data_IF_203136944376
#
_entry.id   IF_203136944376
#
_cell.length_a   1.000
_cell.length_b   1.000
_cell.length_c   1.000
_cell.angle_alpha   90.00
_cell.angle_beta   90.00
_cell.angle_gamma   90.00
#
_symmetry.space_group_name_H-M   'P 1'
#
loop_
_entity.id
_entity.type
_entity.pdbx_description
1 polymer ?
#
# COMPACT_ATOMS: atom_id res chain seq x y z
N UNK A 1 96.12 -45.66 31.17
CA UNK A 1 95.94 -44.87 30.90
C UNK A 1 94.55 -44.19 30.42
N UNK A 2 93.60 -44.04 31.11
CA UNK A 2 93.36 -43.58 32.57
C UNK A 2 91.84 -44.05 32.92
N UNK A 3 92.35 -44.02 34.21
CA UNK A 3 91.12 -44.74 35.06
C UNK A 3 90.35 -43.35 35.56
N UNK A 4 88.90 -43.02 34.71
CA UNK A 4 88.17 -42.18 34.99
C UNK A 4 87.59 -42.80 36.31
N UNK A 5 88.73 -41.88 37.47
CA UNK A 5 87.80 -41.82 38.80
C UNK A 5 87.03 -40.52 38.89
N UNK A 6 86.03 -40.32 38.66
CA UNK A 6 84.59 -40.02 38.98
C UNK A 6 84.91 -40.28 40.53
N UNK A 7 84.80 -39.38 41.58
CA UNK A 7 85.04 -39.40 42.89
C UNK A 7 83.88 -39.83 43.46
N UNK A 8 82.67 -40.06 42.76
CA UNK A 8 81.39 -40.54 43.10
C UNK A 8 80.93 -41.90 42.93
N UNK A 9 80.31 -42.44 43.80
CA UNK A 9 80.16 -44.13 43.59
C UNK A 9 79.07 -44.06 42.35
N UNK A 10 78.98 -45.42 41.87
CA UNK A 10 78.17 -45.33 40.47
C UNK A 10 76.76 -45.69 40.71
N UNK A 11 76.09 -45.65 41.64
CA UNK A 11 74.86 -45.76 42.49
C UNK A 11 74.34 -44.58 42.61
N UNK A 12 75.27 -43.83 43.14
CA UNK A 12 74.83 -42.38 43.58
C UNK A 12 75.09 -41.11 42.08
N UNK A 13 75.72 -41.98 40.96
CA UNK A 13 75.59 -40.88 40.41
C UNK A 13 74.55 -41.29 39.12
N UNK A 14 73.76 -42.75 38.87
CA UNK A 14 72.81 -43.23 38.82
C UNK A 14 70.96 -42.75 39.54
N UNK A 15 71.30 -42.45 40.50
CA UNK A 15 70.18 -41.77 41.32
C UNK A 15 70.35 -40.59 41.08
N UNK A 16 71.23 -39.83 41.08
CA UNK A 16 71.30 -38.33 40.32
C UNK A 16 70.47 -38.46 38.99
N UNK A 17 70.77 -39.11 38.18
CA UNK A 17 70.45 -39.05 36.85
C UNK A 17 69.53 -39.28 36.54
N UNK A 18 69.02 -40.48 37.47
CA UNK A 18 67.31 -40.54 37.50
C UNK A 18 66.44 -39.64 37.79
N UNK A 19 66.92 -39.14 38.73
CA UNK A 19 66.38 -37.46 39.69
C UNK A 19 66.31 -36.39 38.21
N UNK A 20 67.84 -36.40 37.98
CA UNK A 20 67.53 -35.07 36.61
C UNK A 20 66.15 -36.06 35.40
N UNK A 21 66.41 -37.09 35.18
CA UNK A 21 64.73 -37.30 33.99
C UNK A 21 63.81 -37.04 34.48
N UNK A 22 63.37 -37.57 35.90
CA UNK A 22 61.83 -37.00 36.46
C UNK A 22 62.16 -35.82 36.50
N UNK A 23 62.92 -34.71 36.84
CA UNK A 23 62.62 -33.49 36.85
C UNK A 23 62.14 -33.00 35.23
N UNK A 24 63.28 -33.60 34.59
CA UNK A 24 62.86 -32.94 32.65
C UNK A 24 61.73 -33.76 32.08
N UNK A 25 61.22 -34.73 33.04
CA UNK A 25 59.75 -35.25 32.69
C UNK A 25 58.70 -34.63 33.16
N UNK A 26 58.44 -33.58 34.29
CA UNK A 26 57.67 -32.95 35.04
C UNK A 26 57.53 -32.03 34.17
N UNK A 27 58.90 -31.33 33.95
CA UNK A 27 58.97 -30.24 33.13
C UNK A 27 58.21 -30.06 31.34
N UNK A 28 58.69 -31.78 31.11
CA UNK A 28 57.59 -32.02 29.73
C UNK A 28 56.62 -31.98 29.68
N UNK A 29 55.47 -32.58 30.99
CA UNK A 29 54.58 -32.52 30.97
C UNK A 29 53.90 -31.27 31.52
N UNK A 30 54.41 -30.36 32.01
CA UNK A 30 53.73 -28.98 32.44
C UNK A 30 53.79 -28.42 31.13
N UNK A 31 54.59 -28.65 29.66
CA UNK A 31 55.07 -27.81 28.87
C UNK A 31 54.00 -28.30 27.74
N UNK A 32 53.70 -29.45 28.11
CA UNK A 32 52.52 -30.68 27.13
C UNK A 32 51.37 -29.81 27.89
N UNK A 33 51.11 -29.92 28.98
CA UNK A 33 49.82 -29.09 29.88
C UNK A 33 49.24 -27.95 29.04
N UNK A 34 50.55 -26.98 29.08
CA UNK A 34 50.24 -25.37 28.64
C UNK A 34 49.80 -25.51 27.78
N UNK A 35 51.08 -26.68 26.27
CA UNK A 35 50.35 -26.13 24.85
C UNK A 35 48.98 -27.03 24.56
N UNK A 36 47.89 -27.98 25.43
CA UNK A 36 47.19 -28.62 25.57
C UNK A 36 45.85 -27.06 26.09
N UNK A 37 45.93 -26.34 26.72
CA UNK A 37 45.56 -25.52 27.36
C UNK A 37 45.38 -24.23 26.10
N UNK A 38 46.43 -23.76 25.56
CA UNK A 38 46.73 -22.88 24.51
C UNK A 38 45.60 -23.77 23.11
N UNK A 39 46.45 -24.52 22.73
CA UNK A 39 45.28 -25.37 21.89
C UNK A 39 44.02 -25.48 22.18
N UNK A 40 43.43 -25.42 23.64
CA UNK A 40 42.03 -25.53 24.06
C UNK A 40 41.37 -24.03 23.85
N UNK A 41 42.21 -22.84 24.00
CA UNK A 41 42.25 -21.30 24.13
C UNK A 41 41.80 -20.85 22.80
N UNK A 42 42.94 -21.62 21.69
CA UNK A 42 42.79 -20.75 20.63
C UNK A 42 41.17 -22.13 19.72
N UNK A 43 41.41 -23.53 20.37
CA UNK A 43 39.56 -23.79 19.30
C UNK A 43 38.84 -22.77 19.99
N UNK A 44 38.56 -22.63 21.16
CA UNK A 44 37.50 -21.28 21.47
C UNK A 44 37.12 -19.92 20.49
N UNK A 45 38.69 -19.34 20.57
CA UNK A 45 39.07 -18.12 19.83
C UNK A 45 38.38 -18.53 18.02
N UNK A 46 38.49 -19.45 17.60
CA UNK A 46 38.65 -19.92 16.50
C UNK A 46 36.76 -20.29 16.17
N UNK A 47 36.50 -20.97 17.29
CA UNK A 47 34.75 -20.50 17.29
C UNK A 47 33.77 -19.37 17.52
N UNK A 48 34.81 -18.69 18.21
CA UNK A 48 34.16 -17.49 18.06
C UNK A 48 34.12 -16.29 17.15
N UNK A 49 35.22 -16.56 16.35
CA UNK A 49 35.38 -16.20 15.05
C UNK A 49 34.59 -16.44 14.32
N UNK A 50 34.65 -17.99 14.14
CA UNK A 50 33.30 -18.61 12.82
C UNK A 50 32.03 -18.21 13.11
N UNK A 51 31.90 -17.93 14.46
CA UNK A 51 30.64 -17.25 14.43
C UNK A 51 30.22 -16.00 14.05
N UNK A 52 31.29 -15.09 14.40
CA UNK A 52 31.48 -13.83 13.85
C UNK A 52 31.15 -13.41 12.18
N UNK A 53 32.09 -14.46 11.84
CA UNK A 53 31.81 -14.61 10.43
C UNK A 53 30.77 -15.24 9.93
N UNK A 54 30.18 -15.64 10.62
CA UNK A 54 28.58 -16.42 10.05
C UNK A 54 27.68 -14.93 10.40
N UNK A 55 27.65 -14.82 11.26
CA UNK A 55 26.86 -13.23 11.74
C UNK A 55 27.32 -12.41 10.78
N UNK A 56 28.54 -11.81 10.26
CA UNK A 56 28.68 -10.99 9.31
C UNK A 56 28.23 -12.05 7.83
N UNK A 57 28.26 -12.52 7.91
CA UNK A 57 27.98 -13.21 6.39
C UNK A 57 26.21 -13.28 5.96
N UNK A 58 25.48 -13.08 7.30
CA UNK A 58 24.25 -12.98 6.99
C UNK A 58 23.86 -11.75 6.92
N UNK A 59 24.64 -10.79 7.48
CA UNK A 59 24.52 -9.24 7.21
C UNK A 59 24.57 -8.77 6.27
N UNK A 60 25.24 -9.63 5.40
CA UNK A 60 26.21 -9.68 4.09
C UNK A 60 25.03 -9.63 2.97
N UNK A 61 24.71 -10.48 3.51
CA UNK A 61 23.44 -11.19 2.38
C UNK A 61 22.18 -10.44 2.97
N UNK A 62 21.56 -9.75 3.59
CA UNK A 62 20.27 -8.51 4.16
C UNK A 62 20.90 -7.59 2.97
N UNK A 63 21.88 -7.19 3.68
CA UNK A 63 22.10 -5.84 2.70
C UNK A 63 22.09 -5.58 1.37
N UNK A 64 22.89 -7.26 0.75
CA UNK A 64 23.00 -7.23 -0.83
C UNK A 64 20.99 -7.64 -1.15
N UNK A 65 20.30 -8.28 -0.30
CA UNK A 65 19.03 -7.75 -0.95
C UNK A 65 18.08 -7.08 -0.39
N UNK A 66 18.69 -5.83 0.99
CA UNK A 66 18.08 -4.40 0.67
C UNK A 66 18.98 -3.72 -0.86
N UNK A 67 20.19 -4.02 -0.52
CA UNK A 67 20.55 -3.08 -2.45
C UNK A 67 19.92 -3.70 -3.40
N UNK A 68 19.24 -4.84 -3.52
CA UNK A 68 18.64 -5.24 -4.95
C UNK A 68 17.41 -4.58 -4.86
N UNK A 69 16.92 -4.48 -3.88
CA UNK A 69 15.79 -3.73 -3.51
C UNK A 69 15.72 -2.75 -4.11
N UNK A 70 16.58 -1.66 -3.71
CA UNK A 70 16.48 -0.20 -3.35
C UNK A 70 17.44 0.42 -5.33
N UNK A 71 18.27 -0.65 -5.66
CA UNK A 71 18.76 -0.45 -7.45
C UNK A 71 17.01 -0.49 -8.29
N UNK A 72 16.61 -1.72 -7.84
CA UNK A 72 14.83 -1.57 -8.32
C UNK A 72 13.79 -0.83 -8.32
N UNK A 73 14.44 -0.05 -7.32
CA UNK A 73 13.61 1.30 -7.13
C UNK A 73 14.38 2.40 -7.77
N UNK A 74 15.51 2.46 -7.83
CA UNK A 74 16.08 3.58 -8.76
C UNK A 74 16.09 3.17 -9.84
N UNK A 75 15.82 1.98 -10.96
CA UNK A 75 15.66 1.79 -12.05
C UNK A 75 13.71 2.08 -12.17
N UNK A 76 13.36 1.96 -11.51
CA UNK A 76 11.70 2.61 -11.99
C UNK A 76 11.27 3.79 -11.00
N UNK A 77 12.79 5.04 -10.87
CA UNK A 77 12.38 6.25 -10.61
C UNK A 77 12.88 6.80 -12.05
N UNK A 78 13.99 6.18 -13.08
CA UNK A 78 14.55 6.48 -13.72
C UNK A 78 14.20 6.29 -15.05
N UNK A 79 13.21 5.22 -15.08
CA UNK A 79 11.43 4.96 -16.09
C UNK A 79 10.58 6.08 -15.83
N UNK A 80 10.33 5.96 -14.71
CA UNK A 80 9.50 7.20 -14.59
C UNK A 80 9.67 8.39 -14.88
N UNK A 81 11.21 9.04 -14.28
CA UNK A 81 11.85 10.51 -15.24
C UNK A 81 11.92 10.23 -16.62
N UNK A 82 12.25 9.33 -17.15
CA UNK A 82 11.85 9.14 -18.68
C UNK A 82 10.82 9.30 -19.48
N UNK A 83 9.81 9.05 -18.51
CA UNK A 83 8.41 8.80 -19.00
C UNK A 83 8.08 10.46 -18.84
N UNK A 84 8.20 11.23 -17.76
CA UNK A 84 7.99 12.28 -17.20
C UNK A 84 8.50 13.45 -18.52
N UNK A 85 9.82 13.41 -18.77
CA UNK A 85 10.85 14.06 -19.83
C UNK A 85 9.75 13.92 -21.02
N UNK A 86 9.69 12.87 -21.43
CA UNK A 86 8.92 12.22 -22.58
C UNK A 86 7.02 13.02 -22.89
N UNK A 87 6.65 13.16 -21.55
CA UNK A 87 5.41 14.04 -21.24
C UNK A 87 5.49 15.66 -21.57
N UNK A 88 6.86 15.81 -21.01
CA UNK A 88 7.14 17.49 -20.80
C UNK A 88 7.50 17.86 -22.32
N UNK A 89 8.00 17.14 -23.01
CA UNK A 89 8.53 17.24 -24.52
C UNK A 89 7.41 17.51 -25.28
N UNK A 90 6.50 16.45 -25.18
CA UNK A 90 5.11 16.23 -25.72
C UNK A 90 4.20 18.26 -25.35
N UNK A 91 4.24 17.82 -24.24
CA UNK A 91 3.52 19.21 -23.90
C UNK A 91 4.19 20.07 -24.63
N UNK A 92 5.49 20.75 -24.83
CA UNK A 92 6.08 21.58 -25.58
C UNK A 92 5.76 21.64 -26.59
N UNK A 93 5.43 20.51 -27.38
CA UNK A 93 5.41 20.32 -28.88
C UNK A 93 3.75 20.86 -29.30
N UNK A 94 2.96 20.84 -28.12
CA UNK A 94 1.45 20.89 -28.07
C UNK A 94 1.44 22.60 -27.95
N UNK A 95 1.90 23.24 -27.14
CA UNK A 95 1.84 24.60 -27.06
C UNK A 95 2.51 25.39 -27.80
N UNK A 96 3.68 24.76 -28.32
CA UNK A 96 4.22 25.80 -30.07
C UNK A 96 3.48 25.17 -30.86
N UNK A 97 2.21 24.33 -31.32
CA UNK A 97 1.11 23.98 -32.11
C UNK A 97 0.31 24.91 -31.84
N UNK A 98 -0.30 24.95 -30.31
CA UNK A 98 -1.14 25.60 -30.07
C UNK A 98 -0.84 27.53 -30.51
N UNK A 99 0.62 27.75 -30.03
CA UNK A 99 1.29 29.53 -30.60
C UNK A 99 0.71 29.37 -31.99
N UNK A 100 1.38 29.06 -32.55
CA UNK A 100 1.67 29.09 -34.69
C UNK A 100 -0.02 28.94 -34.85
N UNK A 101 -1.03 28.01 -33.97
CA UNK A 101 -2.58 28.11 -34.56
C UNK A 101 -2.86 29.23 -34.15
N UNK A 102 -2.77 29.67 -33.01
CA UNK A 102 -3.42 31.43 -32.50
C UNK A 102 -2.54 32.54 -33.49
N UNK A 103 -1.15 32.31 -34.08
CA UNK A 103 -0.83 33.49 -34.73
C UNK A 103 -1.67 32.97 -36.33
N UNK A 104 -1.57 32.35 -37.15
CA UNK A 104 -2.36 31.36 -38.10
C UNK A 104 -3.78 32.60 -37.73
N UNK A 105 -4.26 32.05 -37.07
CA UNK A 105 -5.82 32.81 -36.18
C UNK A 105 -5.61 33.87 -36.21
N UNK A 106 -4.96 34.66 -35.65
CA UNK A 106 -4.74 36.59 -35.83
C UNK A 106 -4.59 37.03 -36.74
N UNK A 107 -3.72 36.16 -38.08
CA UNK A 107 -3.33 36.51 -39.46
C UNK A 107 -4.38 36.47 -40.29
N UNK A 108 -5.58 35.59 -40.37
CA UNK A 108 -6.49 35.36 -40.97
C UNK A 108 -7.40 36.53 -40.15
N UNK A 109 -7.58 36.58 -39.46
CA UNK A 109 -8.45 37.79 -38.78
C UNK A 109 -8.23 39.21 -39.26
N UNK A 110 -6.64 39.29 -39.19
CA UNK A 110 -6.12 40.54 -39.57
C UNK A 110 -6.84 40.68 -41.35
N UNK A 111 -6.52 39.72 -41.93
CA UNK A 111 -6.90 39.71 -43.23
C UNK A 111 -8.29 39.29 -43.44
N UNK A 112 -9.51 38.83 -42.84
CA UNK A 112 -10.70 38.95 -43.10
C UNK A 112 -11.77 40.44 -42.66
N UNK A 113 -10.96 41.23 -41.83
CA UNK A 113 -11.37 42.67 -41.45
C UNK A 113 -11.18 43.43 -42.19
N UNK A 114 -9.74 43.24 -43.14
CA UNK A 114 -9.31 43.95 -44.18
C UNK A 114 -10.35 43.70 -45.51
N UNK A 115 -10.56 42.40 -45.58
CA UNK A 115 -11.88 42.17 -46.81
C UNK A 115 -12.93 43.05 -46.40
N UNK A 116 -13.64 42.90 -45.55
CA UNK A 116 -14.54 43.30 -45.13
C UNK A 116 -14.59 44.74 -45.01
N UNK A 117 -13.38 45.52 -44.95
CA UNK A 117 -13.34 46.66 -45.19
C UNK A 117 -13.25 47.46 -46.74
N UNK A 118 -12.46 46.54 -47.01
CA UNK A 118 -12.64 46.62 -49.06
C UNK A 118 -14.01 46.35 -49.50
N UNK A 119 -14.59 45.37 -48.93
CA UNK A 119 -15.89 45.13 -49.63
C UNK A 119 -16.77 45.97 -49.17
N UNK A 120 -16.92 46.46 -48.10
CA UNK A 120 -17.48 47.95 -47.67
C UNK A 120 -17.31 49.45 -48.52
N UNK A 121 -16.08 49.72 -48.53
CA UNK A 121 -15.51 50.62 -49.34
C UNK A 121 -16.01 50.65 -50.96
N UNK A 122 -16.26 49.01 -51.68
CA UNK A 122 -16.48 48.95 -53.28
C UNK A 122 -18.10 48.87 -52.77
N UNK A 123 -18.57 48.82 -51.79
CA UNK A 123 -20.23 48.73 -51.58
C UNK A 123 -20.83 50.37 -51.26
N UNK A 124 -19.94 50.82 -50.55
CA UNK A 124 -20.29 52.05 -50.91
C UNK A 124 -19.76 53.22 -51.85
N UNK A 125 -19.07 52.47 -52.79
CA UNK A 125 -18.67 53.11 -54.04
C UNK A 125 -19.64 53.00 -55.12
N UNK A 126 -19.97 51.74 -54.80
CA UNK A 126 -21.09 50.70 -56.19
C UNK A 126 -22.75 51.76 -55.62
N UNK A 127 -22.61 52.21 -54.22
CA UNK A 127 -23.90 52.72 -53.73
C UNK A 127 -24.30 54.48 -54.29
N UNK A 128 -22.63 55.18 -54.05
CA UNK A 128 -22.44 56.41 -54.60
C UNK A 128 -22.83 56.28 -56.54
N UNK A 129 -22.35 54.74 -57.17
CA UNK A 129 -22.79 55.22 -58.32
C UNK A 129 -23.99 54.53 -58.73
N UNK A 130 -25.02 54.36 -57.69
CA UNK A 130 -26.64 53.78 -57.72
C UNK A 130 -27.59 54.81 -57.37
N UNK A 131 -26.88 55.77 -57.27
CA UNK A 131 -27.69 57.12 -56.65
C UNK A 131 -28.02 58.21 -58.22
N UNK A 132 -28.00 57.70 -59.28
CA UNK A 132 -27.97 58.59 -60.40
C UNK A 132 -29.05 57.87 -62.09
N UNK A 133 -29.49 56.34 -61.07
CA UNK A 133 -30.82 56.31 -61.52
C UNK A 133 -31.82 55.68 -61.50
N UNK A 134 -32.47 56.72 -61.43
CA UNK A 134 -34.21 56.87 -61.40
C UNK A 134 -34.69 55.35 -60.67
N UNK A 135 -35.76 55.29 -59.74
CA UNK A 135 -37.13 54.95 -59.74
C UNK A 135 -37.70 53.99 -60.42
N UNK A 136 -37.84 52.73 -59.76
CA UNK A 136 -39.29 51.69 -59.89
C UNK A 136 -39.40 51.23 -58.54
N UNK A 137 -40.42 50.98 -58.65
CA UNK A 137 -41.18 50.61 -57.67
C UNK A 137 -41.64 48.97 -57.31
N UNK A 138 -41.74 48.20 -55.92
CA UNK A 138 -43.22 47.46 -55.92
C UNK A 138 -42.48 46.35 -54.60
N UNK A 139 -43.17 46.95 -53.41
CA UNK A 139 -44.06 45.34 -52.91
C UNK A 139 -43.60 44.44 -52.87
N UNK A 140 -43.88 43.56 -51.57
CA UNK A 140 -44.52 43.87 -50.62
C UNK A 140 -44.01 42.90 -49.89
N UNK A 141 -43.79 42.86 -48.34
CA UNK A 141 -44.80 42.17 -47.04
C UNK A 141 -43.58 43.07 -45.62
N UNK A 142 -44.83 43.88 -45.39
CA UNK A 142 -44.48 44.04 -44.15
C UNK A 142 -45.13 42.85 -42.99
N UNK A 143 -44.84 42.31 -41.92
CA UNK A 143 -45.07 42.29 -40.52
C UNK A 143 -44.47 42.83 -39.46
N UNK A 144 -44.60 44.08 -38.61
CA UNK A 144 -43.86 44.53 -37.65
C UNK A 144 -44.96 44.36 -36.66
N UNK A 145 -44.81 44.28 -35.55
CA UNK A 145 -45.46 44.72 -34.35
C UNK A 145 -45.62 43.62 -33.64
N UNK A 146 -45.40 43.31 -32.30
CA UNK A 146 -44.92 44.06 -30.95
C UNK A 146 -45.62 42.96 -30.08
N UNK A 147 -45.00 43.27 -29.09
CA UNK A 147 -44.93 42.71 -27.37
C UNK A 147 -45.65 41.60 -26.86
N UNK A 148 -45.59 41.64 -25.44
CA UNK A 148 -46.28 40.89 -24.54
C UNK A 148 -46.37 39.34 -24.59
N UNK A 149 -45.87 38.74 -23.31
CA UNK A 149 -46.16 38.44 -22.30
C UNK A 149 -47.11 36.75 -22.96
N UNK A 150 -46.22 36.19 -22.55
CA UNK A 150 -46.92 34.76 -21.64
C UNK A 150 -45.85 33.47 -21.47
N UNK A 151 -45.54 33.11 -20.07
CA UNK A 151 -45.86 32.58 -19.58
C UNK A 151 -46.40 30.54 -19.57
N UNK A 152 -45.88 30.15 -18.83
CA UNK A 152 -45.77 28.93 -18.51
C UNK A 152 -46.15 27.92 -19.96
N UNK A 153 -45.88 26.24 -18.82
CA UNK A 153 -45.62 25.36 -19.09
C UNK A 153 -43.70 24.65 -19.40
N UNK A 154 -42.89 24.64 -18.35
CA UNK A 154 -43.25 23.20 -17.69
C UNK A 154 -43.06 22.96 -16.11
N UNK A 155 -44.13 23.17 -15.31
CA UNK A 155 -44.34 22.40 -14.22
C UNK A 155 -43.53 21.93 -13.13
N UNK A 156 -43.83 22.45 -11.74
CA UNK A 156 -43.70 21.79 -10.87
C UNK A 156 -43.51 20.60 -10.40
N UNK A 157 -42.27 20.38 -9.54
CA UNK A 157 -41.87 18.99 -8.43
C UNK A 157 -41.43 19.39 -7.47
N UNK A 158 -42.14 20.13 -6.27
CA UNK A 158 -41.36 20.39 -4.56
C UNK A 158 -40.43 19.44 -4.15
N UNK A 159 -39.72 19.66 -3.49
CA UNK A 159 -38.99 19.99 -1.96
C UNK A 159 -37.99 20.71 -1.71
N UNK A 160 -38.08 21.64 -0.61
CA UNK A 160 -37.34 21.78 0.54
C UNK A 160 -35.89 22.77 0.21
N UNK A 161 -35.50 23.57 0.23
CA UNK A 161 -35.16 24.76 1.65
C UNK A 161 -34.06 24.53 2.01
N UNK A 162 -32.80 24.82 1.33
CA UNK A 162 -32.51 26.09 2.10
C UNK A 162 -31.54 26.96 1.30
N UNK A 163 -31.53 28.20 0.74
CA UNK A 163 -30.94 28.84 0.00
C UNK A 163 -29.35 29.12 0.05
N UNK A 164 -29.59 30.37 -1.01
CA UNK A 164 -28.15 31.07 -1.21
C UNK A 164 -28.10 31.27 -2.30
N UNK A 165 -28.82 32.68 -3.10
CA UNK A 165 -28.68 32.88 -4.33
C UNK A 165 -28.01 34.08 -4.47
N UNK A 166 -26.50 34.35 -4.23
CA UNK A 166 -25.90 35.88 -4.88
C UNK A 166 -24.73 34.88 -5.48
N UNK A 167 -23.76 35.47 -6.63
CA UNK A 167 -22.76 35.57 -6.98
C UNK A 167 -22.67 34.49 -8.40
N UNK A 168 -23.31 34.61 -9.34
CA UNK A 168 -23.40 33.56 -10.18
C UNK A 168 -22.48 33.91 -11.22
N UNK A 169 -20.81 34.01 -11.04
CA UNK A 169 -20.13 33.99 -12.47
C UNK A 169 -18.69 33.09 -12.02
N UNK A 170 -18.97 32.73 -10.56
CA UNK A 170 -16.69 32.01 -10.00
C UNK A 170 -17.75 30.53 -9.07
N UNK A 171 -18.84 30.09 -9.59
CA UNK A 171 -19.35 28.82 -8.71
C UNK A 171 -19.04 27.77 -8.97
N UNK A 172 -19.24 27.55 -10.62
CA UNK A 172 -18.84 26.26 -11.42
C UNK A 172 -17.36 25.95 -11.29
N UNK A 173 -16.40 26.85 -10.66
CA UNK A 173 -15.04 26.58 -10.38
C UNK A 173 -14.85 26.34 -9.11
N UNK A 174 -15.34 26.51 -7.78
CA UNK A 174 -15.39 26.47 -6.97
C UNK A 174 -16.38 25.40 -6.40
N UNK A 175 -17.21 24.77 -7.06
CA UNK A 175 -17.58 23.23 -6.41
C UNK A 175 -17.17 22.13 -6.56
N UNK A 176 -16.32 22.59 -8.05
CA UNK A 176 -14.89 21.10 -8.35
C UNK A 176 -14.18 21.12 -7.64
N UNK A 177 -13.40 22.42 -7.27
CA UNK A 177 -12.38 22.79 -6.11
C UNK A 177 -12.59 21.57 -4.71
N UNK A 178 -14.08 22.43 -4.04
CA UNK A 178 -14.66 21.58 -3.11
C UNK A 178 -15.19 19.90 -3.39
N UNK A 179 -15.66 19.66 -4.52
CA UNK A 179 -15.31 17.79 -4.56
C UNK A 179 -13.89 17.54 -4.55
N UNK A 180 -13.03 17.81 -5.16
CA UNK A 180 -11.51 17.46 -5.54
C UNK A 180 -10.99 17.45 -3.91
N UNK A 181 -11.40 18.53 -2.99
CA UNK A 181 -10.75 18.40 -1.69
C UNK A 181 -11.60 17.52 -1.05
N UNK A 182 -12.65 17.20 -1.24
CA UNK A 182 -13.32 16.34 -0.90
C UNK A 182 -12.67 15.02 -0.69
N UNK A 183 -12.67 14.56 -2.15
CA UNK A 183 -11.60 13.43 -3.10
C UNK A 183 -10.64 13.36 -2.23
N UNK A 184 -9.43 14.28 -2.05
CA UNK A 184 -8.50 14.24 -1.25
C UNK A 184 -8.24 14.35 0.26
N UNK A 185 -9.32 14.37 0.65
CA UNK A 185 -9.84 14.03 2.13
C UNK A 185 -10.13 12.97 2.45
N UNK A 186 -10.82 12.82 1.24
CA UNK A 186 -11.29 10.81 1.31
C UNK A 186 -9.57 9.72 1.27
N UNK A 187 -8.99 10.32 0.41
CA UNK A 187 -8.42 9.57 -0.33
C UNK A 187 -6.85 9.32 1.13
N UNK A 188 -6.74 10.87 1.69
CA UNK A 188 -5.72 11.08 2.92
C UNK A 188 -6.69 10.51 4.26
N UNK A 189 -7.52 9.85 4.59
CA UNK A 189 -8.42 9.32 5.61
C UNK A 189 -8.10 7.78 5.16
N UNK A 190 -7.94 7.23 3.97
CA UNK A 190 -7.72 6.08 3.41
C UNK A 190 -6.48 5.51 3.61
N UNK A 191 -5.24 6.48 3.37
CA UNK A 191 -4.10 6.48 3.30
C UNK A 191 -3.60 6.13 4.92
N UNK A 192 -4.45 7.33 6.02
CA UNK A 192 -4.20 7.35 7.16
C UNK A 192 -4.86 5.92 7.86
N UNK A 193 -6.11 5.60 7.22
CA UNK A 193 -6.55 4.16 7.50
C UNK A 193 -5.53 2.96 7.14
N UNK A 194 -4.97 3.07 6.00
CA UNK A 194 -3.85 1.77 5.79
C UNK A 194 -2.52 1.83 6.56
N UNK A 195 -2.01 2.86 6.84
CA UNK A 195 -0.71 3.18 7.38
C UNK A 195 -0.97 2.63 9.17
N UNK A 196 -1.83 3.25 9.26
CA UNK A 196 -2.17 2.93 11.04
C UNK A 196 -3.14 1.57 11.20
N UNK A 197 -3.69 0.92 10.06
CA UNK A 197 -3.54 -0.85 10.56
C UNK A 197 -2.44 -1.46 9.56
N UNK A 198 -1.58 -1.09 8.98
CA UNK A 198 0.01 -1.57 8.83
C UNK A 198 0.72 -1.63 10.26
N UNK A 199 0.39 -0.54 10.93
CA UNK A 199 1.16 -1.20 12.57
C UNK A 199 0.35 -1.91 13.61
N UNK A 200 -1.21 -2.03 13.50
CA UNK A 200 -2.14 -2.95 14.11
C UNK A 200 -2.00 -4.13 13.72
N UNK A 201 -1.78 -4.79 12.41
CA UNK A 201 -1.78 -5.76 11.86
C UNK A 201 -0.68 -6.56 11.99
N UNK A 202 0.80 -5.42 11.62
CA UNK A 202 2.08 -5.82 12.35
C UNK A 202 1.95 -6.29 13.79
N UNK A 203 1.54 -5.48 14.35
CA UNK A 203 1.46 -5.66 16.26
C UNK A 203 1.07 -7.07 16.18
N UNK A 204 -0.41 -7.11 15.66
CA UNK A 204 -0.90 -9.02 15.60
C UNK A 204 -0.33 -9.90 14.57
N UNK A 205 1.07 -9.47 14.08
CA UNK A 205 1.69 -10.30 12.96
C UNK A 205 0.83 -11.01 12.05
N UNK A 206 -0.17 -10.45 11.84
CA UNK A 206 -1.18 -10.83 10.60
C UNK A 206 0.06 -10.95 9.29
N UNK A 207 1.06 -10.05 9.08
CA UNK A 207 2.09 -9.97 7.93
C UNK A 207 2.22 -10.91 7.43
N UNK A 208 2.63 -11.98 8.27
CA UNK A 208 3.40 -12.94 7.92
C UNK A 208 2.32 -14.41 7.16
N UNK A 209 1.18 -14.17 7.45
CA UNK A 209 -0.23 -14.65 7.00
C UNK A 209 -0.35 -14.18 5.36
N UNK A 210 -0.23 -13.28 5.31
CA UNK A 210 -0.68 -11.97 4.13
C UNK A 210 0.62 -12.59 2.76
N UNK A 211 2.06 -13.00 3.08
CA UNK A 211 3.05 -13.31 2.72
C UNK A 211 2.96 -14.74 1.49
N UNK A 212 2.10 -16.23 2.53
CA UNK A 212 1.95 -16.49 1.62
C UNK A 212 0.73 -16.82 0.76
N UNK A 213 0.56 -15.62 0.20
CA UNK A 213 -0.58 -15.25 -0.62
C UNK A 213 0.42 -15.15 -2.08
N UNK A 214 1.49 -15.21 -2.20
CA UNK A 214 2.59 -14.62 -3.89
C UNK A 214 1.94 -15.89 -4.81
N UNK A 215 1.70 -15.42 -5.57
CA UNK A 215 0.74 -16.29 -6.46
C UNK A 215 1.26 -16.99 -7.17
N UNK A 216 2.56 -17.69 -7.13
CA UNK A 216 3.29 -18.36 -7.62
C UNK A 216 3.62 -19.31 -7.13
N UNK A 217 2.40 -20.12 -7.02
CA UNK A 217 2.55 -21.51 -6.43
C UNK A 217 1.26 -22.25 -6.19
N UNK A 218 -0.03 -22.03 -6.55
CA UNK A 218 -1.33 -22.34 -6.44
C UNK A 218 -1.76 -23.43 -7.35
N UNK A 219 -1.28 -24.65 -7.77
CA UNK A 219 -2.14 -25.54 -8.45
C UNK A 219 -2.49 -26.64 -7.27
N UNK A 220 -2.22 -26.22 -5.90
CA UNK A 220 -2.40 -27.32 -4.87
C UNK A 220 -2.84 -26.90 -3.72
N UNK A 221 -3.32 -25.89 -3.72
CA UNK A 221 -3.79 -25.22 -2.67
C UNK A 221 -5.39 -25.40 -2.13
N UNK A 222 -5.09 -25.98 -0.90
CA UNK A 222 -5.91 -27.13 0.24
C UNK A 222 -7.27 -26.10 0.15
N UNK A 223 -8.64 -26.26 0.05
CA UNK A 223 -9.54 -25.32 0.28
C UNK A 223 -9.87 -24.92 1.73
N UNK A 224 -9.35 -25.53 2.51
CA UNK A 224 -9.46 -24.79 4.02
C UNK A 224 -8.30 -23.68 4.20
N UNK A 225 -7.16 -23.85 3.64
CA UNK A 225 -5.84 -22.90 3.23
C UNK A 225 -6.71 -21.60 2.87
N UNK A 226 -7.65 -21.84 1.33
CA UNK A 226 -8.25 -20.95 1.26
C UNK A 226 -9.47 -20.03 2.17
N UNK A 227 -10.14 -21.04 2.66
CA UNK A 227 -10.63 -20.29 3.71
C UNK A 227 -10.32 -19.37 4.75
N UNK A 228 -9.54 -20.20 5.48
CA UNK A 228 -8.15 -19.46 6.40
C UNK A 228 -8.17 -17.98 5.72
N UNK A 229 -7.29 -17.83 4.36
CA UNK A 229 -6.56 -17.09 4.09
C UNK A 229 -7.89 -15.61 3.63
N UNK A 230 -9.23 -15.96 2.87
CA UNK A 230 -10.26 -15.57 2.97
C UNK A 230 -10.89 -14.91 4.32
N UNK A 231 -11.04 -15.46 5.27
CA UNK A 231 -11.67 -14.96 6.91
C UNK A 231 -10.17 -13.93 7.21
N UNK A 232 -9.02 -14.47 7.15
CA UNK A 232 -7.92 -13.66 7.32
C UNK A 232 -8.20 -11.87 6.49
N UNK A 233 -8.39 -11.97 4.76
CA UNK A 233 -8.07 -10.52 4.32
C UNK A 233 -9.63 -9.74 4.93
N UNK A 234 -11.00 -10.70 4.95
CA UNK A 234 -11.78 -10.13 5.81
C UNK A 234 -11.64 -9.29 7.31
N UNK A 235 -11.11 -10.33 7.80
CA UNK A 235 -10.77 -9.70 9.71
C UNK A 235 -9.65 -8.23 8.91
N UNK A 236 -8.36 -8.30 8.32
CA UNK A 236 -7.78 -7.03 7.90
C UNK A 236 -8.41 -6.22 7.45
N UNK A 237 -9.54 -6.17 6.39
CA UNK A 237 -10.19 -5.20 5.91
C UNK A 237 -11.49 -4.57 7.14
N UNK A 238 -11.85 -5.17 8.05
CA UNK A 238 -12.58 -4.89 9.52
C UNK A 238 -12.16 -4.04 10.41
N UNK A 239 -10.27 -4.44 11.10
CA UNK A 239 -9.53 -4.15 11.47
C UNK A 239 -9.45 -2.65 11.15
N UNK A 240 -8.62 -2.34 10.14
CA UNK A 240 -8.70 -0.98 9.13
C UNK A 240 -9.49 -0.28 9.05
N UNK A 241 -11.06 -0.94 8.66
CA UNK A 241 -12.37 0.31 8.78
C UNK A 241 -12.17 0.81 10.44
N UNK A 242 -12.06 -0.51 11.43
CA UNK A 242 -12.46 0.37 12.45
C UNK A 242 -11.23 1.22 13.47
N UNK A 243 -9.88 0.53 12.97
CA UNK A 243 -8.44 1.43 13.49
C UNK A 243 -8.41 2.96 12.94
N UNK A 244 -8.84 2.81 11.62
CA UNK A 244 -9.09 4.59 10.64
C UNK A 244 -9.63 5.39 11.26
N UNK A 245 -10.96 5.18 12.07
CA UNK A 245 -11.78 6.34 12.06
C UNK A 245 -11.98 5.84 13.89
N UNK A 246 -10.99 6.24 14.87
CA UNK A 246 -11.37 6.13 16.08
C UNK A 246 -12.39 7.38 16.58
N UNK A 247 -13.35 7.57 16.41
CA UNK A 247 -14.46 8.51 17.45
C UNK A 247 -13.97 8.87 18.67
N UNK A 248 -13.90 9.46 18.92
CA UNK A 248 -13.96 10.56 20.33
C UNK A 248 -15.39 10.28 20.50
N UNK A 249 -15.81 10.17 21.53
CA UNK A 249 -16.93 10.21 22.60
C UNK A 249 -16.83 11.50 23.34
N UNK A 250 -18.37 11.92 22.86
CA UNK A 250 -18.14 13.61 23.31
C UNK A 250 -18.93 13.11 24.84
N UNK A 251 -18.22 13.84 26.03
CA UNK A 251 -18.56 13.67 27.15
C UNK A 251 -19.91 15.41 27.51
N UNK A 252 -19.77 16.11 26.33
CA UNK A 252 -20.18 17.50 26.59
C UNK A 252 -21.90 17.20 27.36
N UNK A 253 -21.85 17.79 28.08
CA UNK A 253 -23.15 17.95 29.33
C UNK A 253 -24.12 19.40 28.43
N UNK A 254 -23.74 19.52 27.07
CA UNK A 254 -24.51 20.54 26.15
C UNK A 254 -25.86 20.06 25.45
N UNK A 255 -26.33 19.56 26.74
CA UNK A 255 -28.17 19.24 26.93
C UNK A 255 -28.88 20.67 26.22
N UNK A 256 -28.82 20.64 25.41
CA UNK A 256 -30.01 21.68 24.55
C UNK A 256 -31.30 20.66 24.94
N UNK A 257 -31.78 21.31 26.48
CA UNK A 257 -33.16 21.49 26.54
C UNK A 257 -33.44 19.71 26.89
N UNK A 258 -34.02 19.07 28.12
CA UNK A 258 -34.75 18.20 28.17
C UNK A 258 -35.54 17.17 27.42
N UNK A 259 -34.96 17.35 26.40
CA UNK A 259 -35.60 16.30 25.24
C UNK A 259 -34.89 14.85 25.30
N UNK A 260 -36.09 13.63 25.69
CA UNK A 260 -35.86 12.43 25.35
C UNK A 260 -34.54 11.82 24.28
N UNK A 261 -33.01 11.32 24.67
CA UNK A 261 -32.28 10.59 23.90
C UNK A 261 -31.97 9.53 23.90
N UNK A 262 -32.44 9.24 22.50
CA UNK A 262 -31.92 7.84 22.15
C UNK A 262 -31.00 7.10 22.55
N UNK A 263 -31.01 5.89 23.81
CA UNK A 263 -29.64 5.12 24.19
C UNK A 263 -28.57 5.14 23.42
N UNK A 264 -28.75 5.03 22.59
CA UNK A 264 -27.83 4.91 21.33
C UNK A 264 -26.36 6.14 21.40
N UNK A 265 -27.59 7.29 21.31
CA UNK A 265 -26.53 8.48 21.43
C UNK A 265 -25.94 9.03 22.53
N UNK A 266 -26.32 7.93 23.71
CA UNK A 266 -24.98 7.99 25.24
C UNK A 266 -23.67 7.76 25.34
N UNK A 267 -22.95 8.31 25.88
CA UNK A 267 -21.79 8.56 25.60
C UNK A 267 -21.18 6.89 26.09
N UNK A 268 -21.79 6.32 27.08
CA UNK A 268 -21.26 5.12 27.53
C UNK A 268 -22.02 4.67 26.62
N UNK A 269 -23.31 4.08 26.24
CA UNK A 269 -23.26 3.50 24.84
C UNK A 269 -22.07 3.38 23.88
N UNK A 270 -21.88 4.89 23.11
CA UNK A 270 -21.33 4.74 22.43
C UNK A 270 -19.89 4.51 23.16
N UNK A 271 -18.81 4.56 24.01
CA UNK A 271 -17.73 3.69 24.63
C UNK A 271 -17.75 2.19 24.12
N UNK A 272 -19.04 1.70 24.92
CA UNK A 272 -19.03 0.42 25.16
C UNK A 272 -19.35 -0.49 23.78
N UNK A 273 -20.00 0.34 22.65
CA UNK A 273 -19.60 -0.21 21.39
C UNK A 273 -18.78 -0.27 20.90
N UNK A 274 -17.46 0.46 21.08
CA UNK A 274 -16.23 1.19 20.02
C UNK A 274 -15.73 0.13 21.06
N UNK A 275 -15.32 -0.23 22.39
CA UNK A 275 -15.09 -1.57 23.02
C UNK A 275 -15.48 -2.88 22.36
N UNK A 276 -16.65 -2.85 22.71
CA UNK A 276 -17.09 -4.70 21.44
C UNK A 276 -16.84 -4.87 20.26
N UNK A 277 -16.59 -3.85 19.41
CA UNK A 277 -16.53 -3.90 17.80
C UNK A 277 -14.56 -4.47 17.93
N UNK A 278 -13.70 -3.78 19.20
CA UNK A 278 -12.20 -3.62 19.28
C UNK A 278 -12.54 -5.57 19.33
N UNK A 279 -12.77 -5.55 20.98
CA UNK A 279 -12.69 -6.95 21.43
C UNK A 279 -13.32 -8.40 20.69
N UNK A 280 -14.37 -7.91 19.93
CA UNK A 280 -14.72 -9.10 18.52
C UNK A 280 -13.68 -9.53 17.45
N UNK A 281 -12.94 -8.17 17.19
CA UNK A 281 -12.29 -7.97 16.40
C UNK A 281 -10.52 -8.55 16.57
N UNK A 282 -10.13 -8.58 18.23
CA UNK A 282 -9.05 -9.35 18.94
C UNK A 282 -9.65 -11.27 18.81
N UNK A 283 -10.94 -11.02 19.82
CA UNK A 283 -11.09 -12.69 19.98
C UNK A 283 -11.18 -13.35 18.21
N UNK A 284 -11.77 -12.69 17.52
CA UNK A 284 -11.60 -13.31 16.24
C UNK A 284 -9.72 -13.78 15.51
N UNK A 285 -9.45 -12.73 15.44
CA UNK A 285 -7.69 -12.63 15.51
C UNK A 285 -7.18 -13.76 16.12
N UNK A 286 -7.43 -14.15 17.27
CA UNK A 286 -6.97 -15.23 18.30
C UNK A 286 -7.35 -16.73 18.18
N UNK A 287 -8.41 -16.40 17.33
CA UNK A 287 -9.78 -18.05 17.08
C UNK A 287 -8.27 -18.26 15.57
N UNK A 288 -8.56 -17.26 14.76
CA UNK A 288 -8.03 -17.54 13.38
C UNK A 288 -6.81 -17.95 13.19
N UNK A 289 -5.62 -17.25 14.59
CA UNK A 289 -4.47 -17.79 14.53
C UNK A 289 -4.10 -19.02 15.13
N UNK A 290 -5.26 -19.54 16.04
CA UNK A 290 -5.08 -21.05 16.59
C UNK A 290 -4.99 -21.69 15.33
N UNK A 291 -6.47 -21.72 14.65
CA UNK A 291 -6.79 -21.97 13.45
C UNK A 291 -5.63 -22.69 12.26
N UNK A 292 -4.11 -21.27 12.31
CA UNK A 292 -3.52 -21.43 11.34
C UNK A 292 -2.14 -22.20 12.16
N UNK A 293 -2.12 -22.22 13.20
CA UNK A 293 -1.07 -23.23 13.96
C UNK A 293 -1.42 -24.33 13.44
N UNK A 294 -2.72 -24.86 14.11
CA UNK A 294 -3.08 -26.24 13.66
C UNK A 294 -3.17 -26.48 11.86
N UNK A 295 -3.43 -25.62 10.98
CA UNK A 295 -3.10 -26.43 10.11
C UNK A 295 -1.33 -26.39 9.74
N UNK A 296 -0.68 -25.45 10.29
CA UNK A 296 1.12 -25.62 10.22
C UNK A 296 1.49 -26.95 11.11
N UNK A 297 0.96 -26.76 11.93
CA UNK A 297 1.46 -28.51 12.87
C UNK A 297 1.26 -29.51 12.24
N UNK A 298 -0.02 -29.89 11.54
CA UNK A 298 -0.06 -30.88 10.30
C UNK A 298 0.63 -31.73 9.08
N UNK A 299 1.72 -32.20 9.65
CA UNK A 299 2.59 -32.90 8.64
C UNK A 299 1.67 -33.49 7.05
N UNK A 300 2.46 -33.05 6.06
CA UNK A 300 1.79 -33.73 4.93
C UNK A 300 1.74 -34.99 4.51
N UNK A 301 1.64 -36.29 5.57
CA UNK A 301 1.04 -36.94 5.79
C UNK A 301 -0.38 -37.45 6.40
N UNK A 302 -0.52 -36.79 7.31
CA UNK A 302 -1.92 -36.34 8.08
C UNK A 302 -3.11 -35.99 7.16
N UNK A 303 -2.35 -34.87 6.02
CA UNK A 303 -3.12 -34.65 5.25
C UNK A 303 -4.28 -34.81 4.39
N UNK A 304 -3.99 -36.18 3.91
CA UNK A 304 -4.13 -37.26 2.73
C UNK A 304 -5.85 -38.08 3.58
N UNK A 305 -5.48 -38.27 4.61
CA UNK A 305 -6.33 -39.24 5.80
C UNK A 305 -7.63 -38.74 5.78
N UNK A 306 -7.73 -36.94 6.26
CA UNK A 306 -8.60 -36.66 6.59
C UNK A 306 -10.08 -36.49 4.95
N UNK A 307 -9.15 -36.13 3.96
CA UNK A 307 -9.95 -35.84 3.04
C UNK A 307 -10.54 -36.85 2.30
N UNK A 308 -9.52 -38.07 2.62
CA UNK A 308 -10.35 -39.65 2.13
C UNK A 308 -11.58 -39.95 3.31
N UNK A 309 -11.50 -39.45 4.39
CA UNK A 309 -12.84 -39.86 5.60
C UNK A 309 -14.09 -38.70 5.48
N UNK A 310 -13.48 -37.56 5.01
CA UNK A 310 -15.11 -36.68 4.37
C UNK A 310 -15.70 -37.21 3.54
N UNK A 311 -14.42 -37.53 2.29
CA UNK A 311 -15.27 -38.19 0.97
C UNK A 311 -15.89 -38.94 1.33
N UNK A 312 -15.35 -40.34 2.10
CA UNK A 312 -16.53 -41.41 2.35
C UNK A 312 -17.69 -41.24 2.77
N UNK A 313 -17.43 -40.03 3.90
CA UNK A 313 -18.76 -39.67 4.84
C UNK A 313 -19.78 -38.84 3.98
N UNK A 314 -19.51 -38.29 2.71
CA UNK A 314 -20.26 -37.61 2.30
C UNK A 314 -20.94 -38.35 0.82
N UNK A 315 -20.13 -39.43 0.22
CA UNK A 315 -20.88 -40.21 -0.29
C UNK A 315 -21.67 -41.42 0.29
N UNK A 316 -21.73 -41.70 1.07
CA UNK A 316 -22.61 -42.49 2.25
C UNK A 316 -23.96 -41.82 2.32
N UNK A 317 -23.78 -40.61 2.69
CA UNK A 317 -25.10 -39.39 3.18
C UNK A 317 -25.93 -39.35 1.66
N UNK A 318 -25.21 -39.14 0.39
CA UNK A 318 -25.55 -39.29 -0.91
C UNK A 318 -26.23 -39.94 -1.06
N UNK A 319 -25.83 -41.45 -1.01
CA UNK A 319 -26.41 -43.00 -1.41
C UNK A 319 -27.43 -43.11 -0.59
N UNK A 320 -27.33 -42.69 0.68
CA UNK A 320 -28.50 -42.75 1.79
C UNK A 320 -29.83 -41.98 1.20
N UNK A 321 -29.55 -40.84 0.58
CA UNK A 321 -30.91 -39.98 0.18
C UNK A 321 -30.88 -40.99 -0.87
N UNK A 322 -30.81 -40.95 -1.77
CA UNK A 322 -30.94 -41.51 -3.17
C UNK A 322 -31.79 -42.99 -3.13
N UNK A 323 -31.92 -43.77 -2.00
CA UNK A 323 -32.03 -45.16 -1.79
C UNK A 323 -33.32 -44.94 -1.05
N UNK A 324 -33.91 -43.39 -0.49
CA UNK A 324 -35.00 -43.66 0.21
C UNK A 324 -36.15 -42.67 -1.02
N UNK A 325 -36.02 -42.44 -2.37
CA UNK A 325 -36.75 -41.89 -3.35
C UNK A 325 -36.96 -42.93 -4.69
N UNK A 326 -36.40 -44.04 -4.01
CA UNK A 326 -37.55 -45.54 -5.06
C UNK A 326 -38.14 -46.25 -4.01
#
# INVERSE_FOLDING_TARGET
MDKIATGVAPWIQRASDMKAEVVVSHDMERKLQQHSDEILKLIKDLKLKDQALQESTVKVELLEKRMVTVKKQAEQIATLEETLQKSQTQEHMYAEAIENLQAEYDSLEHENTRLKKAAAAQEAKLQLSTSESSNNKNQANGKKETSDDDSSLFNEGEDATTGTTTIANGAYDGAGQVEALKSAIRYLKAENAHLKSRDLASTLKLDTTTELLAPNNTKTAHPELRTVAIETRVLIKEMRTAGASPKVVALNADRRGGKWQSQKKTPDYQYQTQQSVLYTLKQRSDKLRHRMDELQLQPAAARKDSVANNSYHHNIKVNKQTKRQQ
#
